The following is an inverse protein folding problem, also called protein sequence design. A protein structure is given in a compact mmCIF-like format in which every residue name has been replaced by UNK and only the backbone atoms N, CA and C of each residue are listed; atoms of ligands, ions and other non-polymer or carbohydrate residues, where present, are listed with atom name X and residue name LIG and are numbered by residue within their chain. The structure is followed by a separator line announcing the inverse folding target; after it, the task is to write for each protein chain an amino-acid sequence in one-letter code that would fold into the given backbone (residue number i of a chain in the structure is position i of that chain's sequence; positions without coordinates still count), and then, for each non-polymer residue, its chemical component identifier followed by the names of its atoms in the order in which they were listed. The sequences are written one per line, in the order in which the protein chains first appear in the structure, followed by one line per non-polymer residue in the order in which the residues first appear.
data_IF_274327431280
#
_entry.id   IF_274327431280
#
_cell.length_a   1.000
_cell.length_b   1.000
_cell.length_c   1.000
_cell.angle_alpha   90.00
_cell.angle_beta   90.00
_cell.angle_gamma   90.00
#
_symmetry.space_group_name_H-M   'P 1'
#
loop_
_entity.id
_entity.type
_entity.pdbx_description
1 polymer ?
#
# COMPACT_ATOMS: atom_id res chain seq x y z
N UNK A 1 15.78 7.29 -20.72
CA UNK A 1 15.42 8.06 -20.63
C UNK A 1 15.29 7.82 -18.70
N UNK A 2 15.58 8.87 -18.00
CA UNK A 2 15.30 8.15 -16.45
C UNK A 2 14.11 8.18 -16.18
N UNK A 3 14.34 7.19 -15.12
CA UNK A 3 12.81 6.71 -14.82
C UNK A 3 12.38 7.31 -13.51
N UNK A 4 11.20 7.29 -13.72
CA UNK A 4 10.65 8.36 -12.54
C UNK A 4 10.51 7.67 -10.99
N UNK A 5 11.37 8.58 -10.35
CA UNK A 5 11.44 8.28 -8.89
C UNK A 5 10.24 7.89 -8.15
N UNK A 6 9.54 7.04 -7.58
CA UNK A 6 8.17 7.15 -6.97
C UNK A 6 8.38 6.57 -5.28
N UNK A 7 7.06 7.23 -4.89
CA UNK A 7 6.81 6.11 -3.28
C UNK A 7 6.00 5.57 -3.66
N UNK A 8 5.60 4.26 -3.45
CA UNK A 8 3.68 3.60 -3.49
C UNK A 8 3.81 3.45 -1.34
N UNK A 9 2.46 3.79 -1.56
CA UNK A 9 1.25 4.08 -0.07
C UNK A 9 0.51 3.15 -0.51
N UNK A 10 -0.03 1.71 0.09
CA UNK A 10 -1.00 0.77 0.22
C UNK A 10 -1.91 1.54 1.86
N UNK A 11 -3.43 1.12 1.65
CA UNK A 11 -4.01 1.56 2.26
C UNK A 11 -4.25 3.33 2.50
N UNK A 12 -4.38 3.90 1.81
CA UNK A 12 -3.82 5.06 1.47
C UNK A 12 -4.95 5.79 1.70
N UNK A 13 -6.52 5.35 1.79
CA UNK A 13 -7.35 5.94 1.25
C UNK A 13 -8.03 6.82 2.74
N UNK A 14 -7.36 6.19 4.00
CA UNK A 14 -7.86 6.60 5.37
C UNK A 14 -6.64 6.19 6.51
N UNK A 15 -6.52 6.56 7.75
CA UNK A 15 -5.64 6.31 8.77
C UNK A 15 -4.14 6.36 8.78
N UNK A 16 -3.42 5.63 8.93
CA UNK A 16 -1.76 5.62 8.94
C UNK A 16 -1.77 5.82 7.75
N UNK A 17 -1.92 5.11 6.35
CA UNK A 17 -1.71 5.56 5.32
C UNK A 17 -1.84 6.76 4.53
N UNK A 18 -2.88 7.31 4.67
CA UNK A 18 -3.34 8.47 4.27
C UNK A 18 -2.48 9.39 4.90
N UNK A 19 -2.20 9.12 6.34
CA UNK A 19 -1.39 9.81 7.58
C UNK A 19 0.47 10.01 6.34
N UNK A 20 0.37 8.65 6.38
CA UNK A 20 2.48 8.70 5.20
C UNK A 20 1.89 9.47 4.60
N UNK A 21 1.09 9.25 3.54
CA UNK A 21 1.12 10.26 1.98
C UNK A 21 1.19 11.36 2.15
N UNK A 22 0.28 12.06 3.40
CA UNK A 22 0.60 13.27 3.48
C UNK A 22 1.68 14.16 3.72
N UNK A 23 2.82 13.31 4.76
CA UNK A 23 3.74 13.25 5.29
C UNK A 23 5.03 13.28 3.95
N UNK A 24 4.68 12.75 3.23
CA UNK A 24 5.47 12.61 2.05
C UNK A 24 6.45 13.52 1.55
N UNK A 25 5.54 14.95 1.41
CA UNK A 25 6.32 16.04 1.04
C UNK A 25 7.65 16.30 1.76
N UNK A 26 7.51 16.11 3.04
CA UNK A 26 8.65 16.32 3.71
C UNK A 26 10.11 15.01 3.82
N UNK A 27 9.48 14.14 3.59
CA UNK A 27 10.51 12.95 3.53
C UNK A 27 11.42 12.78 1.90
N UNK A 28 11.21 13.24 1.60
CA UNK A 28 12.26 13.50 -0.22
C UNK A 28 11.17 14.08 -1.33
N UNK A 29 12.35 14.46 -2.31
CA UNK A 29 11.85 14.08 -3.61
C UNK A 29 11.61 13.25 -4.16
N UNK A 30 10.64 12.97 -4.45
CA UNK A 30 9.49 11.67 -5.30
C UNK A 30 8.72 12.81 -6.68
N UNK A 31 8.85 11.96 -7.70
CA UNK A 31 8.59 12.54 -8.84
C UNK A 31 6.79 12.17 -9.13
N UNK A 32 6.33 11.34 -8.61
CA UNK A 32 4.61 11.01 -8.22
C UNK A 32 4.80 10.10 -7.35
N UNK A 33 3.95 10.21 -6.23
CA UNK A 33 3.66 9.08 -5.53
C UNK A 33 2.24 8.30 -5.46
N UNK A 34 2.56 6.68 -5.70
CA UNK A 34 1.15 6.09 -5.97
C UNK A 34 0.62 5.58 -5.07
N UNK A 35 -0.88 5.73 -4.99
CA UNK A 35 -1.83 5.82 -3.83
C UNK A 35 -2.43 4.45 -3.78
N UNK A 36 -2.36 3.52 -3.37
CA UNK A 36 -3.29 2.33 -3.96
C UNK A 36 -4.27 2.21 -2.18
N UNK A 37 -5.65 1.72 -2.91
CA UNK A 37 -6.67 1.65 -2.07
C UNK A 37 -8.27 0.56 -3.03
N UNK A 38 -8.86 0.52 -2.10
CA UNK A 38 -10.07 -0.18 -2.99
C UNK A 38 -10.98 1.29 -3.89
N UNK A 39 -11.06 2.49 -3.19
CA UNK A 39 -12.07 3.56 -3.07
C UNK A 39 -11.38 4.45 -3.61
N UNK A 40 -11.56 4.55 -5.24
CA UNK A 40 -11.00 5.44 -5.78
C UNK A 40 -11.30 7.12 -5.60
N UNK A 41 -12.46 7.39 -5.60
CA UNK A 41 -12.88 8.50 -4.67
C UNK A 41 -12.19 8.76 -3.51
N UNK A 42 -11.98 8.34 -2.35
CA UNK A 42 -11.11 8.70 -1.22
C UNK A 42 -9.78 8.84 -1.65
N UNK A 43 -9.18 8.41 -3.07
CA UNK A 43 -7.66 9.03 -3.21
C UNK A 43 -8.16 9.84 -3.98
N UNK A 44 -8.67 10.37 -4.48
CA UNK A 44 -9.17 11.20 -6.21
C UNK A 44 -8.75 12.62 -4.52
N UNK A 45 -9.78 12.33 -3.42
CA UNK A 45 -9.78 13.32 -2.58
C UNK A 45 -9.21 13.81 -1.66
N UNK A 46 -8.17 12.68 -1.75
CA UNK A 46 -6.87 13.02 -1.44
C UNK A 46 -5.92 13.29 -2.21
N UNK A 47 -6.14 13.14 -2.91
CA UNK A 47 -5.20 13.83 -4.31
C UNK A 47 -5.34 15.40 -4.67
N UNK A 48 -6.24 15.62 -4.29
CA UNK A 48 -6.97 17.06 -4.51
C UNK A 48 -6.17 17.99 -3.28
N UNK A 49 -5.65 17.06 -1.92
CA UNK A 49 -5.65 18.00 -0.72
C UNK A 49 -3.99 17.95 -0.98
N UNK A 50 -3.31 17.37 -1.89
CA UNK A 50 -1.79 17.26 -2.04
C UNK A 50 -1.16 18.15 -2.73
N UNK A 51 0.27 18.64 -2.89
CA UNK A 51 0.82 19.91 -3.45
C UNK A 51 1.87 19.16 -4.22
N UNK A 52 1.50 17.23 -4.35
CA UNK A 52 2.73 16.99 -5.08
C UNK A 52 1.70 15.86 -6.13
N UNK A 53 2.60 15.60 -7.22
CA UNK A 53 1.55 14.28 -8.22
C UNK A 53 1.52 13.07 -7.25
N UNK A 54 0.07 12.85 -7.83
CA UNK A 54 -0.54 11.70 -7.06
C UNK A 54 -1.22 11.07 -7.71
N UNK A 55 -0.57 9.77 -7.99
CA UNK A 55 -1.53 8.88 -9.11
C UNK A 55 -2.43 7.83 -8.00
N UNK A 56 -3.71 8.26 -8.11
CA UNK A 56 -4.58 7.00 -7.59
C UNK A 56 -4.33 5.98 -8.28
N UNK A 57 -4.65 4.89 -7.60
CA UNK A 57 -4.34 3.38 -7.57
C UNK A 57 -5.45 2.89 -7.34
N UNK A 58 -6.79 2.22 -7.72
CA UNK A 58 -7.81 1.87 -7.60
C UNK A 58 -7.80 0.03 -7.34
N UNK A 59 -7.25 -0.39 -6.25
CA UNK A 59 -6.95 -2.30 -6.13
C UNK A 59 -7.26 -2.77 -4.71
N UNK A 60 -8.22 -3.89 -4.67
CA UNK A 60 -8.32 -4.63 -3.57
C UNK A 60 -7.26 -5.53 -3.47
N UNK A 61 -6.60 -5.32 -2.42
CA UNK A 61 -5.18 -5.99 -2.05
C UNK A 61 -5.56 -7.56 -1.57
N UNK A 62 -6.67 -7.39 -0.90
CA UNK A 62 -7.35 -8.80 -0.45
C UNK A 62 -7.43 -9.62 -2.12
N UNK A 63 -7.93 -9.32 -3.12
CA UNK A 63 -8.12 -10.03 -4.70
C UNK A 63 -6.71 -10.33 -5.04
N UNK A 64 -6.64 -11.75 -5.35
CA UNK A 64 -4.79 -12.05 -5.97
C UNK A 64 -4.97 -11.22 -7.79
N UNK A 65 -6.04 -10.96 -8.32
CA UNK A 65 -5.72 -10.37 -9.52
C UNK A 65 -5.36 -9.16 -9.55
N UNK A 66 -5.92 -8.43 -8.02
CA UNK A 66 -5.02 -6.93 -8.33
C UNK A 66 -3.62 -7.01 -8.10
N UNK A 67 -2.92 -8.51 -8.04
CA UNK A 67 -1.53 -8.23 -8.02
C UNK A 67 -1.38 -8.57 -9.50
N UNK A 68 -1.68 -9.00 -9.94
CA UNK A 68 -1.47 -8.65 -11.52
C UNK A 68 -1.58 -7.66 -12.27
N UNK A 69 -3.08 -6.59 -11.97
CA UNK A 69 -2.92 -5.25 -12.27
C UNK A 69 -1.52 -4.68 -11.72
N UNK A 70 -1.59 -4.65 -10.92
CA UNK A 70 0.07 -3.78 -10.23
C UNK A 70 1.09 -4.25 -10.66
N UNK A 71 1.44 -5.01 -11.12
CA UNK A 71 2.61 -5.78 -11.98
C UNK A 71 2.70 -5.26 -13.49
N UNK A 72 1.69 -5.97 -14.06
CA UNK A 72 1.43 -4.64 -15.41
C UNK A 72 1.35 -3.59 -15.33
N UNK A 73 1.28 -2.45 -14.37
CA UNK A 73 1.50 -0.96 -14.55
C UNK A 73 3.23 -0.75 -13.94
N UNK A 74 3.33 -2.07 -12.96
CA UNK A 74 4.86 -1.66 -12.48
C UNK A 74 5.31 -1.87 -14.38
N UNK A 75 5.49 -3.08 -14.66
CA UNK A 75 6.39 -3.16 -16.38
C UNK A 75 5.87 -2.18 -17.07
N UNK A 76 4.67 -1.13 -17.09
CA UNK A 76 4.41 -0.57 -18.19
C UNK A 76 5.26 1.17 -17.82
N UNK A 77 4.90 1.41 -16.81
CA UNK A 77 5.86 2.77 -16.20
C UNK A 77 7.21 2.29 -15.76
N UNK A 78 7.87 1.25 -15.81
CA UNK A 78 9.16 1.02 -15.39
C UNK A 78 9.68 1.80 -14.48
N UNK A 79 8.93 2.31 -12.93
CA UNK A 79 9.56 3.85 -12.21
C UNK A 79 11.05 2.98 -11.61
N UNK A 80 11.69 3.97 -10.88
CA UNK A 80 12.59 3.83 -9.61
C UNK A 80 11.61 3.69 -8.49
N UNK A 81 11.26 2.66 -8.13
CA UNK A 81 10.65 2.68 -6.79
C UNK A 81 11.46 3.02 -5.47
N UNK A 82 11.33 4.50 -5.10
CA UNK A 82 12.24 4.59 -3.73
C UNK A 82 11.92 4.26 -2.46
N UNK A 83 10.73 4.33 -2.36
CA UNK A 83 9.64 4.08 -1.19
C UNK A 83 8.57 3.03 -1.52
N UNK A 84 8.33 2.17 -0.52
CA UNK A 84 6.87 1.32 -0.40
C UNK A 84 6.81 1.37 1.22
N UNK A 85 5.04 1.23 1.18
CA UNK A 85 4.73 1.72 2.36
C UNK A 85 3.76 0.65 2.35
N UNK A 86 3.58 -0.28 2.74
CA UNK A 86 2.60 -1.20 3.42
C UNK A 86 1.44 -0.85 4.52
N UNK A 87 0.77 -0.36 3.98
CA UNK A 87 -0.25 -0.20 4.98
C UNK A 87 -1.94 -0.35 5.28
N UNK A 88 -1.76 -1.39 3.90
CA UNK A 88 -3.16 -2.05 4.12
C UNK A 88 -3.66 -2.77 5.01
N UNK A 89 -4.83 -3.02 5.79
CA UNK A 89 -4.86 -3.99 6.78
C UNK A 89 -6.06 -3.72 7.52
N UNK A 90 -6.36 -4.53 8.24
CA UNK A 90 -7.58 -4.77 9.03
C UNK A 90 -8.21 -5.68 10.30
N UNK A 91 -8.69 -5.22 11.18
CA UNK A 91 -8.62 -6.49 12.18
C UNK A 91 -9.95 -6.44 13.12
N UNK A 92 -10.80 -7.49 13.45
CA UNK A 92 -11.61 -7.61 14.08
C UNK A 92 -11.56 -8.08 15.63
N UNK A 93 -12.23 -6.88 16.75
CA UNK A 93 -12.12 -7.58 18.06
C UNK A 93 -13.27 -8.20 18.42
N UNK A 94 -13.00 -9.59 18.54
CA UNK A 94 -14.31 -10.30 18.96
C UNK A 94 -13.59 -11.60 19.49
N UNK A 95 -14.47 -12.74 20.27
CA UNK A 95 -13.75 -14.15 20.50
C UNK A 95 -13.67 -14.62 18.83
N UNK A 96 -12.76 -15.17 18.42
CA UNK A 96 -12.50 -16.05 17.08
C UNK A 96 -13.85 -16.69 16.85
N UNK A 97 -14.26 -17.32 17.73
CA UNK A 97 -15.79 -18.17 17.60
C UNK A 97 -16.66 -17.28 16.66
N UNK A 98 -16.87 -16.21 17.12
CA UNK A 98 -18.11 -15.45 17.04
C UNK A 98 -17.52 -14.28 15.66
N UNK A 99 -16.64 -14.82 14.81
CA UNK A 99 -15.81 -13.97 13.78
C UNK A 99 -16.13 -15.20 12.52
N UNK A 100 -17.08 -14.70 11.47
CA UNK A 100 -17.04 -15.80 10.13
C UNK A 100 -15.43 -15.93 9.38
N UNK A 101 -15.15 -17.18 9.40
CA UNK A 101 -14.61 -17.78 8.73
C UNK A 101 -13.87 -17.00 7.50
N UNK A 102 -14.69 -16.82 6.83
CA UNK A 102 -14.62 -15.79 5.61
C UNK A 102 -13.52 -14.49 5.97
N UNK A 103 -14.17 -13.94 7.15
CA UNK A 103 -13.45 -12.87 7.69
C UNK A 103 -12.03 -12.51 8.04
N UNK A 104 -11.93 -14.37 8.83
CA UNK A 104 -10.61 -14.19 9.52
C UNK A 104 -9.68 -14.50 8.20
N UNK A 105 -9.95 -15.49 6.81
CA UNK A 105 -9.24 -15.87 5.97
C UNK A 105 -8.96 -13.90 5.39
N UNK A 106 -9.58 -13.50 5.14
CA UNK A 106 -9.57 -11.99 4.24
C UNK A 106 -8.54 -11.18 4.78
N UNK A 107 -8.94 -11.09 6.77
CA UNK A 107 -7.59 -10.51 7.23
C UNK A 107 -6.45 -11.20 6.54
N UNK A 108 -6.04 -12.49 6.85
CA UNK A 108 -4.83 -12.96 6.07
C UNK A 108 -4.50 -13.04 5.01
N UNK A 109 -5.42 -12.99 4.01
CA UNK A 109 -5.55 -12.03 2.42
C UNK A 109 -4.60 -10.81 2.30
N UNK A 110 -5.43 -9.69 3.23
CA UNK A 110 -5.11 -8.63 3.04
C UNK A 110 -3.64 -7.86 4.15
N UNK A 111 -3.78 -8.55 5.34
CA UNK A 111 -2.49 -8.52 6.71
C UNK A 111 -0.95 -9.27 6.04
N UNK A 112 -1.12 -9.89 5.37
CA UNK A 112 -0.25 -11.35 4.98
C UNK A 112 0.27 -11.16 3.67
N UNK A 113 -0.55 -11.71 2.85
CA UNK A 113 -0.57 -11.93 1.58
C UNK A 113 -0.33 -10.73 0.59
N UNK A 114 -1.04 -9.87 0.61
CA UNK A 114 -0.93 -8.63 0.32
C UNK A 114 0.37 -7.62 0.70
N UNK A 115 0.96 -7.79 1.62
CA UNK A 115 2.28 -7.73 2.12
C UNK A 115 3.45 -8.33 1.40
N UNK A 116 3.18 -9.56 1.10
CA UNK A 116 4.21 -10.12 0.95
C UNK A 116 4.50 -10.36 -0.69
N UNK A 117 3.04 -10.05 -1.56
CA UNK A 117 3.43 -10.09 -2.48
C UNK A 117 3.48 -8.25 -3.38
N UNK A 118 3.30 -7.50 -2.99
CA UNK A 118 3.72 -5.62 -2.76
C UNK A 118 5.21 -5.82 -2.33
N UNK A 119 6.03 -6.40 -1.42
CA UNK A 119 7.74 -5.96 -1.79
C UNK A 119 7.49 -7.36 -2.86
N UNK A 120 7.47 -8.26 -3.17
CA UNK A 120 7.98 -9.08 -3.92
C UNK A 120 7.77 -8.72 -5.54
N UNK A 121 7.10 -8.21 -5.63
CA UNK A 121 6.84 -7.39 -6.90
C UNK A 121 7.36 -5.60 -6.94
N UNK A 122 7.19 -5.14 -5.95
CA UNK A 122 8.11 -4.39 -6.13
C UNK A 122 9.50 -3.91 -6.42
N UNK A 123 10.52 -4.93 -5.77
CA UNK A 123 11.91 -5.38 -5.20
C UNK A 123 12.61 -5.07 -6.77
N UNK A 124 11.79 -5.84 -8.13
CA UNK A 124 12.78 -5.58 -9.12
C UNK A 124 13.18 -3.94 -9.30
N UNK A 125 11.96 -3.55 -8.88
CA UNK A 125 11.82 -2.18 -9.29
C UNK A 125 12.98 -0.73 -8.52
N UNK A 126 13.45 -1.66 -7.22
CA UNK A 126 13.58 -0.76 -6.22
C UNK A 126 15.08 -0.93 -6.16
N UNK A 127 16.42 0.37 -6.31
CA UNK A 127 17.81 0.43 -5.95
C UNK A 127 18.58 0.52 -4.91
N UNK A 128 19.58 0.46 -4.94
CA UNK A 128 20.39 0.81 -3.82
C UNK A 128 20.13 1.96 -2.75
N UNK A 129 19.53 1.74 -1.35
CA UNK A 129 19.20 3.11 -1.15
C UNK A 129 17.58 3.14 -0.99
N UNK A 130 16.76 2.30 -1.82
CA UNK A 130 15.41 2.17 -1.52
C UNK A 130 14.95 1.84 -0.33
N UNK A 131 13.63 2.29 0.27
CA UNK A 131 13.36 1.56 1.90
C UNK A 131 11.98 1.02 1.59
N UNK A 132 11.57 -0.14 2.17
CA UNK A 132 10.49 -0.88 2.29
C UNK A 132 10.16 -0.83 4.10
N UNK A 133 8.88 -0.14 4.19
CA UNK A 133 7.88 -0.23 5.56
C UNK A 133 6.88 -0.85 5.58
N UNK A 134 6.86 -1.68 6.38
CA UNK A 134 5.54 -2.52 6.90
C UNK A 134 4.88 -2.49 7.79
N UNK A 135 3.59 -1.80 8.27
CA UNK A 135 2.91 -1.39 9.56
C UNK A 135 2.61 -2.58 9.85
N UNK A 136 2.98 -3.22 11.20
CA UNK A 136 2.77 -4.03 11.74
C UNK A 136 1.69 -3.60 13.11
N UNK A 137 1.80 -4.63 14.13
CA UNK A 137 0.47 -4.24 14.91
C UNK A 137 1.25 -4.86 16.27
N UNK A 138 0.86 -3.78 17.31
CA UNK A 138 0.87 -4.72 18.87
C UNK A 138 0.25 -5.89 19.04
N UNK A 139 -0.63 -6.41 18.31
CA UNK A 139 -1.22 -7.63 18.12
C UNK A 139 -0.17 -9.17 17.64
N UNK A 140 0.71 -8.56 17.17
CA UNK A 140 2.02 -9.34 16.99
C UNK A 140 2.89 -9.97 18.68
N UNK A 141 2.41 -9.17 19.34
CA UNK A 141 3.11 -9.38 21.20
C UNK A 141 2.15 -9.74 21.77
N UNK A 142 0.87 -9.17 22.03
CA UNK A 142 -0.48 -9.39 22.92
C UNK A 142 -1.37 -9.74 22.72
N UNK A 143 -2.00 -10.97 23.28
CA UNK A 143 -3.57 -11.25 22.78
C UNK A 143 -4.16 -10.32 22.77
N UNK A 144 -5.16 -10.22 22.48
CA UNK A 144 -6.57 -9.03 21.96
C UNK A 144 -7.64 -9.07 22.37
#
# INVERSE_FOLDING_TARGET
MERKRIAVVTGASSGIGKRFTETLECAGSFDEVWVIARRLDRLEALKETLKFPVRPVALDLSDRESFAKYDSLLKEENPDVALLINCSGFGKFAATVDVPLSDNLNMVDLNCEAVMAMCQLTLPYMKSGARIINIASVAAYQPI
#
